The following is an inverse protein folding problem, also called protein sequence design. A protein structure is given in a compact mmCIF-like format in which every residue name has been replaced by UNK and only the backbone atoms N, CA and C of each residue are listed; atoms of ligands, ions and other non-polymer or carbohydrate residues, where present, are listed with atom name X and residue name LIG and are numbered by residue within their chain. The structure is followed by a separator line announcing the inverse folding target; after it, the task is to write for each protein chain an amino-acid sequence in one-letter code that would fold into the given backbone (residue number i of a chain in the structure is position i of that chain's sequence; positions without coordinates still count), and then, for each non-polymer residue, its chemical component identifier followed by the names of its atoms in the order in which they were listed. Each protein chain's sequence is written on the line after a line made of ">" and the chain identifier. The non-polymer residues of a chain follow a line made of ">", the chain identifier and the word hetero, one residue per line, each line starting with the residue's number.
data_IF_075259487936
#
_entry.id   IF_075259487936
#
_cell.length_a   1.000
_cell.length_b   1.000
_cell.length_c   1.000
_cell.angle_alpha   90.00
_cell.angle_beta   90.00
_cell.angle_gamma   90.00
#
_symmetry.space_group_name_H-M   'P 1'
#
loop_
_entity.id
_entity.type
_entity.pdbx_description
1 polymer ?
#
# COMPACT_ATOMS: atom_id res chain seq x y z
N UNK A 1 46.15 -23.97 -49.88
CA UNK A 1 46.87 -22.83 -49.10
C UNK A 1 46.25 -21.96 -48.27
N UNK A 2 46.14 -22.46 -47.00
CA UNK A 2 46.48 -23.42 -45.70
C UNK A 2 45.08 -23.91 -45.31
N UNK A 3 45.08 -25.06 -45.27
CA UNK A 3 44.46 -25.69 -44.22
C UNK A 3 45.94 -26.09 -43.13
N UNK A 4 45.94 -25.94 -42.34
CA UNK A 4 46.90 -26.08 -41.36
C UNK A 4 47.19 -25.16 -40.11
N UNK A 5 46.17 -25.39 -38.96
CA UNK A 5 46.20 -24.62 -37.74
C UNK A 5 44.98 -25.29 -36.92
N UNK A 6 44.42 -26.55 -36.81
CA UNK A 6 43.51 -27.02 -36.14
C UNK A 6 43.57 -27.79 -34.94
N UNK A 7 44.58 -27.98 -34.84
CA UNK A 7 45.62 -28.61 -33.84
C UNK A 7 46.39 -27.85 -32.90
N UNK A 8 46.39 -27.54 -31.41
CA UNK A 8 47.21 -27.94 -30.71
C UNK A 8 46.98 -27.22 -29.43
N UNK A 9 45.52 -26.71 -29.01
CA UNK A 9 45.16 -26.52 -27.59
C UNK A 9 43.85 -27.07 -27.39
N UNK A 10 44.35 -28.60 -26.95
CA UNK A 10 43.64 -29.34 -26.60
C UNK A 10 44.25 -30.18 -26.02
N UNK A 11 45.29 -29.78 -24.92
CA UNK A 11 46.05 -30.88 -24.16
C UNK A 11 46.71 -30.56 -22.92
N UNK A 12 45.73 -30.07 -22.22
CA UNK A 12 46.41 -30.37 -20.80
C UNK A 12 45.39 -30.08 -19.86
N UNK A 13 45.26 -31.05 -18.92
CA UNK A 13 43.98 -31.21 -17.72
C UNK A 13 43.06 -32.30 -18.02
N UNK A 14 43.28 -33.71 -18.48
CA UNK A 14 42.88 -34.74 -18.05
C UNK A 14 43.80 -35.26 -16.40
N UNK A 15 43.23 -34.88 -15.58
CA UNK A 15 43.81 -35.99 -14.27
C UNK A 15 42.77 -35.28 -12.72
N UNK A 16 41.80 -35.75 -12.21
CA UNK A 16 41.89 -37.19 -11.54
C UNK A 16 40.46 -37.78 -11.08
N UNK A 17 40.13 -38.65 -11.60
CA UNK A 17 39.41 -39.84 -10.91
C UNK A 17 38.44 -39.91 -9.96
N UNK A 18 36.96 -40.71 -10.60
CA UNK A 18 36.34 -41.84 -9.97
C UNK A 18 35.40 -41.65 -9.18
N UNK A 19 34.37 -42.83 -9.15
CA UNK A 19 33.40 -43.32 -10.30
C UNK A 19 32.16 -43.26 -10.10
N UNK A 20 31.49 -43.99 -11.21
CA UNK A 20 30.50 -44.98 -11.80
C UNK A 20 28.89 -44.71 -11.02
N UNK A 21 27.73 -44.33 -11.17
CA UNK A 21 26.83 -45.07 -11.40
C UNK A 21 26.14 -46.48 -10.44
N UNK A 22 25.02 -46.60 -10.56
CA UNK A 22 23.90 -47.00 -11.22
C UNK A 22 22.63 -46.13 -11.76
N UNK A 23 21.89 -46.24 -13.02
CA UNK A 23 20.93 -46.24 -13.22
C UNK A 23 19.41 -46.66 -12.61
N UNK A 24 18.93 -46.20 -12.08
CA UNK A 24 17.33 -46.97 -11.62
C UNK A 24 15.91 -46.01 -12.30
N UNK A 25 15.10 -46.18 -12.72
CA UNK A 25 14.30 -45.54 -13.84
C UNK A 25 12.85 -44.70 -13.35
N UNK A 26 12.57 -43.73 -13.93
CA UNK A 26 11.85 -42.53 -13.85
C UNK A 26 9.94 -43.86 -13.35
N UNK A 27 9.47 -43.27 -12.27
CA UNK A 27 8.28 -42.79 -12.08
C UNK A 27 7.33 -41.13 -12.15
N UNK A 28 6.68 -40.85 -12.79
CA UNK A 28 6.34 -39.58 -12.75
C UNK A 28 5.72 -39.50 -11.38
N UNK A 29 6.28 -37.63 -10.90
CA UNK A 29 5.45 -36.99 -10.77
C UNK A 29 6.07 -35.44 -10.13
N UNK A 30 6.33 -34.61 -10.98
CA UNK A 30 7.22 -33.34 -10.53
C UNK A 30 7.59 -32.66 -9.52
N UNK A 31 8.33 -32.60 -8.89
CA UNK A 31 9.18 -31.79 -9.10
C UNK A 31 8.55 -29.99 -8.84
N UNK A 32 9.20 -29.35 -7.81
CA UNK A 32 10.18 -28.60 -6.87
C UNK A 32 11.18 -27.54 -7.25
N UNK A 33 10.59 -26.63 -6.01
CA UNK A 33 11.34 -25.38 -5.85
C UNK A 33 12.91 -25.70 -6.44
N UNK A 34 13.43 -24.16 -6.74
CA UNK A 34 15.19 -23.64 -6.49
C UNK A 34 15.50 -24.22 -6.97
N UNK A 35 16.47 -23.12 -8.18
CA UNK A 35 17.31 -22.44 -8.63
C UNK A 35 18.19 -21.59 -9.73
N UNK A 36 18.00 -20.23 -9.52
CA UNK A 36 18.70 -19.64 -10.52
C UNK A 36 19.04 -18.15 -9.59
N UNK A 37 20.98 -17.82 -9.63
CA UNK A 37 21.34 -17.01 -9.52
C UNK A 37 22.51 -17.02 -10.34
N UNK A 38 22.86 -15.78 -11.09
CA UNK A 38 23.79 -15.83 -11.85
C UNK A 38 24.09 -15.80 -13.36
N UNK A 39 23.68 -14.90 -14.04
CA UNK A 39 24.16 -14.09 -15.65
C UNK A 39 25.39 -15.04 -16.57
N UNK A 40 25.95 -14.60 -17.10
CA UNK A 40 25.04 -13.45 -18.52
C UNK A 40 26.06 -13.76 -19.87
N UNK A 41 25.96 -13.05 -20.99
CA UNK A 41 26.00 -13.32 -22.36
C UNK A 41 25.72 -13.91 -23.73
N UNK A 42 25.13 -13.45 -24.67
CA UNK A 42 25.00 -13.19 -26.21
C UNK A 42 23.62 -12.58 -26.63
N UNK A 43 24.25 -11.73 -27.42
CA UNK A 43 24.24 -11.71 -29.24
C UNK A 43 24.81 -10.49 -29.56
N UNK A 44 25.95 -10.78 -30.70
CA UNK A 44 26.57 -9.56 -30.81
C UNK A 44 26.07 -9.29 -32.62
N UNK A 45 26.29 -8.01 -33.45
CA UNK A 45 26.59 -7.77 -34.54
C UNK A 45 25.65 -8.59 -35.77
N UNK A 46 24.79 -7.69 -36.50
CA UNK A 46 25.03 -7.61 -37.95
C UNK A 46 24.84 -6.40 -38.77
N UNK A 47 25.91 -6.71 -39.45
CA UNK A 47 25.90 -5.45 -40.43
C UNK A 47 25.25 -4.80 -41.43
N UNK A 48 25.26 -3.82 -42.29
CA UNK A 48 24.94 -3.04 -43.20
C UNK A 48 25.08 -3.60 -44.65
N UNK A 49 23.54 -3.86 -44.89
CA UNK A 49 24.31 -3.88 -46.54
C UNK A 49 23.67 -3.05 -47.23
N UNK A 50 23.79 -2.14 -48.34
CA UNK A 50 22.78 -1.17 -48.76
C UNK A 50 22.50 -1.68 -50.12
N UNK A 51 21.48 -1.27 -51.06
CA UNK A 51 20.88 -0.81 -52.11
C UNK A 51 19.56 0.09 -52.31
N UNK A 52 19.61 0.92 -52.91
CA UNK A 52 18.80 2.24 -53.86
C UNK A 52 18.09 2.21 -53.25
N UNK A 53 17.35 4.05 -53.23
CA UNK A 53 16.83 4.68 -53.74
C UNK A 53 14.83 4.66 -52.90
N UNK A 54 14.40 5.60 -52.42
CA UNK A 54 13.78 7.39 -52.48
C UNK A 54 13.39 7.75 -51.60
N UNK A 55 14.27 8.73 -50.96
CA UNK A 55 13.55 10.27 -50.32
C UNK A 55 12.20 10.09 -50.19
N UNK A 56 11.31 9.79 -49.03
CA UNK A 56 9.74 10.94 -49.61
C UNK A 56 9.84 10.83 -47.73
N UNK A 57 9.99 12.11 -47.25
CA UNK A 57 9.85 12.59 -45.59
C UNK A 57 7.76 12.59 -45.53
N UNK A 58 7.67 11.47 -44.45
CA UNK A 58 6.24 12.12 -43.74
C UNK A 58 6.20 11.24 -42.30
N UNK A 59 6.11 11.94 -41.06
CA UNK A 59 5.70 11.79 -39.80
C UNK A 59 4.51 10.42 -39.26
N UNK A 60 4.87 9.71 -39.05
CA UNK A 60 4.20 9.25 -37.13
C UNK A 60 4.61 7.87 -36.84
N UNK A 61 5.02 7.83 -35.35
CA UNK A 61 4.87 7.21 -34.80
C UNK A 61 3.82 5.97 -35.16
N UNK A 62 3.45 4.41 -34.97
CA UNK A 62 3.63 3.81 -33.99
C UNK A 62 3.84 2.03 -34.58
N UNK A 63 4.16 1.30 -33.37
CA UNK A 63 4.70 0.17 -33.66
C UNK A 63 5.90 -0.40 -33.60
N UNK A 64 6.63 -0.87 -32.78
CA UNK A 64 7.19 -1.75 -32.01
C UNK A 64 7.77 -1.80 -30.43
N UNK A 65 6.73 -2.40 -29.70
CA UNK A 65 7.21 -2.89 -28.48
C UNK A 65 5.71 -3.48 -28.07
N UNK A 66 5.55 -4.35 -28.38
CA UNK A 66 4.96 -5.74 -27.61
C UNK A 66 6.06 -6.20 -26.65
N UNK A 67 6.22 -5.43 -25.52
CA UNK A 67 5.88 -6.65 -23.90
C UNK A 67 4.88 -7.32 -24.15
N UNK A 68 5.36 -8.44 -23.64
CA UNK A 68 3.93 -9.47 -23.26
C UNK A 68 4.02 -8.97 -21.98
N UNK A 69 2.47 -8.26 -21.68
CA UNK A 69 1.96 -7.96 -20.28
C UNK A 69 0.76 -8.94 -20.00
N UNK A 70 1.27 -9.50 -18.89
CA UNK A 70 0.41 -10.33 -18.15
C UNK A 70 -1.01 -9.73 -17.93
N UNK A 71 -1.81 -9.42 -18.54
CA UNK A 71 -3.12 -8.59 -18.15
C UNK A 71 -3.58 -10.15 -18.14
N UNK A 72 -4.36 -9.68 -16.86
CA UNK A 72 -5.96 -10.32 -16.24
C UNK A 72 -6.90 -10.09 -17.02
N UNK A 73 -7.06 -10.99 -18.34
CA UNK A 73 -8.09 -10.78 -18.91
C UNK A 73 -9.51 -11.12 -18.48
N UNK A 74 -9.07 -11.83 -17.05
CA UNK A 74 -10.37 -12.41 -16.25
C UNK A 74 -9.77 -12.20 -14.56
N UNK A 75 -10.59 -12.00 -13.68
CA UNK A 75 -10.50 -11.52 -12.34
C UNK A 75 -9.97 -12.86 -11.95
N UNK A 76 -8.80 -13.12 -11.15
CA UNK A 76 -8.10 -13.98 -10.53
C UNK A 76 -8.64 -14.68 -9.41
N UNK A 77 -9.86 -14.26 -8.79
CA UNK A 77 -11.01 -14.42 -7.51
C UNK A 77 -12.19 -15.07 -8.00
N UNK A 78 -12.48 -14.71 -9.22
CA UNK A 78 -13.99 -15.40 -9.71
C UNK A 78 -13.73 -15.35 -11.51
N UNK A 79 -12.88 -15.62 -11.99
CA UNK A 79 -12.88 -15.50 -13.58
C UNK A 79 -13.56 -14.67 -14.15
N UNK A 80 -14.27 -13.53 -14.19
CA UNK A 80 -14.56 -11.93 -14.40
C UNK A 80 -13.74 -11.20 -15.52
N UNK A 81 -14.31 -11.10 -16.98
CA UNK A 81 -13.60 -10.36 -17.95
C UNK A 81 -13.25 -9.08 -17.50
N UNK A 82 -12.15 -8.94 -17.57
CA UNK A 82 -11.90 -7.33 -16.52
C UNK A 82 -11.45 -6.56 -17.64
N UNK A 83 -11.78 -5.05 -17.65
CA UNK A 83 -11.59 -4.35 -18.87
C UNK A 83 -10.64 -3.52 -18.39
N UNK A 84 -10.30 -2.20 -19.40
CA UNK A 84 -9.13 -1.21 -18.89
C UNK A 84 -10.09 0.17 -18.01
N UNK A 85 -11.13 -0.35 -17.90
CA UNK A 85 -11.79 0.94 -17.06
C UNK A 85 -11.93 1.21 -15.45
N UNK A 86 -11.74 -0.21 -14.93
CA UNK A 86 -12.24 -0.21 -13.45
C UNK A 86 -10.88 -1.05 -13.09
N UNK A 87 -9.76 -0.25 -11.74
CA UNK A 87 -8.54 -1.54 -11.75
C UNK A 87 -9.30 -2.19 -10.62
N UNK A 88 -10.86 -2.40 -9.97
CA UNK A 88 -11.57 -3.39 -9.23
C UNK A 88 -12.30 -3.88 -10.06
N UNK A 89 -12.15 -5.12 -9.48
CA UNK A 89 -13.22 -6.43 -10.35
C UNK A 89 -14.21 -6.04 -9.66
N UNK A 90 -15.27 -5.99 -10.83
CA UNK A 90 -16.81 -5.56 -10.63
C UNK A 90 -17.58 -6.20 -10.53
N UNK A 91 -16.96 -7.88 -10.55
CA UNK A 91 -17.66 -9.02 -10.25
C UNK A 91 -17.46 -9.25 -8.65
N UNK A 92 -16.38 -9.24 -8.14
CA UNK A 92 -15.88 -9.41 -6.54
C UNK A 92 -15.98 -8.18 -6.11
N UNK A 93 -15.51 -7.34 -6.77
CA UNK A 93 -14.65 -6.15 -5.73
C UNK A 93 -13.22 -6.47 -5.18
N UNK A 94 -12.55 -7.22 -5.85
CA UNK A 94 -11.14 -7.52 -5.82
C UNK A 94 -10.58 -6.47 -6.29
N UNK A 95 -9.98 -5.65 -5.61
CA UNK A 95 -8.97 -4.78 -6.15
C UNK A 95 -7.99 -5.86 -6.87
N UNK A 96 -7.71 -5.38 -8.10
CA UNK A 96 -6.79 -5.65 -8.96
C UNK A 96 -5.40 -5.23 -8.92
N UNK A 97 -5.27 -4.13 -8.27
CA UNK A 97 -4.02 -3.24 -7.95
C UNK A 97 -3.77 -3.54 -7.48
N UNK A 98 -3.51 -5.12 -6.20
CA UNK A 98 -2.66 -5.72 -5.64
C UNK A 98 -1.83 -6.59 -6.22
N UNK A 99 -1.44 -6.44 -7.60
CA UNK A 99 -0.64 -6.70 -7.91
C UNK A 99 -0.07 -5.53 -8.54
N UNK A 100 0.56 -4.48 -8.12
CA UNK A 100 1.57 -3.14 -7.98
C UNK A 100 2.81 -3.05 -9.04
N UNK A 101 3.29 -4.83 -9.45
CA UNK A 101 4.10 -4.90 -10.23
C UNK A 101 4.28 -4.98 -11.39
N UNK A 102 2.72 -4.79 -12.16
CA UNK A 102 2.16 -4.43 -13.43
C UNK A 102 1.45 -3.23 -14.21
N UNK A 103 1.13 -2.10 -13.36
CA UNK A 103 1.03 -0.58 -13.98
C UNK A 103 1.47 0.17 -15.16
N UNK A 104 1.15 0.37 -15.98
CA UNK A 104 1.84 1.43 -17.18
C UNK A 104 2.02 2.48 -16.41
N UNK A 105 2.88 3.23 -17.07
CA UNK A 105 3.56 4.93 -16.50
C UNK A 105 2.41 5.60 -16.45
N UNK A 106 1.05 5.38 -17.46
CA UNK A 106 0.07 6.55 -17.36
C UNK A 106 -1.03 6.55 -16.37
N UNK A 107 -1.39 4.96 -16.05
CA UNK A 107 -2.36 5.01 -14.75
C UNK A 107 -1.38 4.97 -14.05
N UNK A 108 -0.58 5.20 -13.44
CA UNK A 108 0.51 5.31 -11.66
C UNK A 108 0.33 7.04 -12.48
N UNK A 109 0.61 7.83 -13.20
CA UNK A 109 0.51 9.08 -13.29
C UNK A 109 -0.58 9.76 -13.02
N UNK A 110 -1.85 9.33 -13.54
CA UNK A 110 -3.08 9.50 -13.54
C UNK A 110 -3.31 9.34 -12.17
N UNK A 111 -2.78 9.00 -11.57
CA UNK A 111 -3.13 8.34 -9.74
C UNK A 111 -2.51 8.75 -8.82
N UNK A 112 -1.10 9.69 -9.36
CA UNK A 112 -0.02 10.59 -8.84
C UNK A 112 -0.51 11.96 -9.31
N UNK A 113 -1.31 11.96 -10.35
CA UNK A 113 -1.96 13.69 -10.41
C UNK A 113 -3.09 13.62 -10.01
N UNK A 114 -3.97 12.91 -9.62
CA UNK A 114 -5.40 12.72 -8.60
C UNK A 114 -5.14 13.34 -7.27
N UNK A 115 -3.78 12.30 -6.45
CA UNK A 115 -3.03 12.72 -5.20
C UNK A 115 -2.54 14.40 -5.17
N UNK A 116 -1.69 14.46 -6.45
CA UNK A 116 -1.12 16.05 -6.47
C UNK A 116 -2.15 17.15 -6.87
N UNK A 117 -3.57 16.32 -7.32
CA UNK A 117 -4.31 17.71 -7.40
C UNK A 117 -4.98 17.65 -5.89
N UNK A 118 -5.33 16.75 -5.48
CA UNK A 118 -5.81 16.44 -4.20
C UNK A 118 -4.95 17.15 -3.14
N UNK A 119 -3.72 17.10 -2.95
CA UNK A 119 -2.61 17.94 -2.39
C UNK A 119 -2.61 18.94 -2.71
N UNK A 120 -2.49 19.86 -4.29
CA UNK A 120 -2.95 21.01 -4.33
C UNK A 120 -3.93 21.87 -3.85
N UNK A 121 -5.11 21.17 -4.02
CA UNK A 121 -6.57 21.76 -3.34
C UNK A 121 -6.66 21.48 -1.69
N UNK A 122 -5.92 21.04 -1.29
CA UNK A 122 -5.45 21.32 0.29
C UNK A 122 -4.17 22.26 0.47
N UNK A 123 -3.02 22.48 0.09
CA UNK A 123 -2.76 23.48 -0.32
C UNK A 123 -3.18 24.93 -0.28
N UNK A 124 -4.12 25.34 -1.38
CA UNK A 124 -4.91 26.01 -1.85
C UNK A 124 -5.54 26.39 -0.62
N UNK A 125 -6.13 25.36 0.19
CA UNK A 125 -7.16 25.57 1.58
C UNK A 125 -6.78 26.45 2.33
N UNK A 126 -5.18 25.65 2.89
CA UNK A 126 -3.97 25.75 4.02
C UNK A 126 -3.65 27.45 3.63
N UNK A 127 -3.61 28.26 2.43
CA UNK A 127 -3.06 29.19 2.36
C UNK A 127 -4.60 30.03 2.76
N UNK A 128 -5.57 29.46 2.33
CA UNK A 128 -6.76 30.68 2.46
C UNK A 128 -6.98 31.02 4.02
N UNK A 129 -7.33 29.96 4.99
CA UNK A 129 -7.36 29.83 5.95
C UNK A 129 -5.82 30.82 6.68
N UNK A 130 -4.77 30.86 6.58
CA UNK A 130 -3.75 31.62 6.87
C UNK A 130 -3.83 33.32 6.77
N UNK A 131 -4.58 34.26 5.50
CA UNK A 131 -4.73 35.45 5.06
C UNK A 131 -6.24 34.95 5.74
N UNK A 132 -7.56 34.82 6.01
CA UNK A 132 -8.18 35.24 6.85
C UNK A 132 -8.33 35.52 8.65
N UNK A 133 -7.22 34.92 8.72
CA UNK A 133 -6.81 34.57 10.24
C UNK A 133 -5.72 36.10 10.27
N UNK A 134 -5.90 37.38 10.62
CA UNK A 134 -5.35 38.35 10.92
C UNK A 134 -5.97 39.05 10.90
N UNK A 135 -6.26 39.86 12.13
CA UNK A 135 -6.04 41.13 12.71
C UNK A 135 -6.67 40.98 14.38
N UNK A 136 -6.21 41.51 15.34
CA UNK A 136 -5.66 42.07 16.57
C UNK A 136 -5.65 41.32 17.96
N UNK A 137 -4.99 42.11 18.94
CA UNK A 137 -3.64 41.29 19.99
C UNK A 137 -4.84 40.99 20.88
N UNK A 138 -3.62 40.82 22.42
CA UNK A 138 -4.44 39.53 23.16
C UNK A 138 -5.38 40.66 24.61
N UNK A 139 -6.98 40.38 25.08
CA UNK A 139 -7.23 41.12 26.09
C UNK A 139 -7.19 39.61 26.78
N UNK A 140 -6.36 39.62 28.35
CA UNK A 140 -6.73 39.33 29.59
C UNK A 140 -7.75 38.13 30.03
N UNK A 141 -7.28 37.06 30.43
CA UNK A 141 -8.03 35.92 31.21
C UNK A 141 -9.51 37.28 32.21
N UNK A 142 -10.73 36.48 32.32
CA UNK A 142 -11.43 36.22 32.69
C UNK A 142 -12.80 35.28 32.49
N UNK A 143 -12.91 34.16 33.43
CA UNK A 143 -13.82 32.99 33.27
C UNK A 143 -14.87 33.33 32.70
N UNK A 144 -15.90 32.73 31.81
CA UNK A 144 -16.94 32.55 31.96
C UNK A 144 -16.95 31.47 31.14
N UNK A 145 -17.87 30.40 31.74
CA UNK A 145 -18.19 29.03 30.98
C UNK A 145 -18.94 29.39 29.80
N UNK A 146 -19.63 28.34 28.54
CA UNK A 146 -20.32 28.76 27.62
C UNK A 146 -20.23 27.35 27.20
N UNK A 147 -21.74 26.74 26.39
CA UNK A 147 -22.27 25.93 26.79
C UNK A 147 -22.22 24.48 26.12
N UNK A 148 -22.49 23.43 26.76
CA UNK A 148 -22.49 22.05 26.18
C UNK A 148 -23.74 22.28 25.33
N UNK A 149 -23.33 22.16 23.87
CA UNK A 149 -24.06 21.98 22.53
C UNK A 149 -23.82 21.11 21.72
N UNK A 150 -23.44 19.86 22.52
CA UNK A 150 -23.42 18.41 21.28
C UNK A 150 -24.81 18.31 20.86
N UNK A 151 -25.22 18.53 19.66
CA UNK A 151 -25.91 18.29 18.94
C UNK A 151 -26.17 16.72 19.21
N UNK A 152 -27.61 16.58 19.11
CA UNK A 152 -28.08 15.20 19.67
C UNK A 152 -27.56 14.48 18.83
N UNK A 153 -27.32 13.12 18.85
CA UNK A 153 -27.07 11.85 17.82
C UNK A 153 -28.13 11.87 17.36
N UNK A 154 -27.83 12.11 15.93
CA UNK A 154 -29.36 11.71 15.15
C UNK A 154 -29.28 10.07 15.15
N UNK A 155 -30.54 9.62 15.54
CA UNK A 155 -30.95 8.35 15.74
C UNK A 155 -30.53 7.55 14.91
N UNK A 156 -29.52 6.40 15.39
CA UNK A 156 -29.16 5.41 14.18
C UNK A 156 -29.98 4.70 14.16
N UNK A 157 -30.81 4.16 15.28
CA UNK A 157 -32.06 3.47 14.12
C UNK A 157 -33.56 4.35 14.65
N UNK A 158 -34.66 4.25 14.26
CA UNK A 158 -35.89 4.84 14.74
C UNK A 158 -36.88 4.59 15.80
N UNK A 159 -36.05 3.41 16.08
CA UNK A 159 -36.49 2.71 17.54
C UNK A 159 -35.23 2.05 18.15
N UNK A 160 -35.64 1.84 19.79
CA UNK A 160 -35.03 1.10 20.59
C UNK A 160 -35.66 -0.55 20.10
N UNK A 161 -36.64 -0.99 19.70
CA UNK A 161 -37.46 -2.09 19.24
C UNK A 161 -35.97 -2.46 18.47
N UNK A 162 -35.87 -1.40 17.39
CA UNK A 162 -35.07 -2.26 16.10
C UNK A 162 -33.60 -2.62 16.31
N UNK A 163 -33.36 -1.42 17.26
CA UNK A 163 -31.24 -2.10 17.80
C UNK A 163 -31.71 -3.56 18.56
N UNK A 164 -32.69 -3.30 19.28
CA UNK A 164 -32.69 -5.18 20.11
C UNK A 164 -33.13 -5.79 18.78
N UNK A 165 -34.03 -5.52 17.79
CA UNK A 165 -34.07 -6.64 16.84
C UNK A 165 -32.93 -7.11 16.13
N UNK A 166 -31.56 -6.05 15.62
CA UNK A 166 -30.36 -6.89 15.46
C UNK A 166 -29.84 -7.23 16.34
N UNK A 167 -29.28 -6.43 17.53
CA UNK A 167 -29.05 -7.43 18.55
C UNK A 167 -28.89 -8.62 18.54
N UNK A 168 -30.18 -8.78 18.70
CA UNK A 168 -30.36 -10.49 19.06
C UNK A 168 -31.08 -11.36 18.09
N UNK A 169 -30.55 -10.90 16.49
CA UNK A 169 -30.81 -11.70 15.61
C UNK A 169 -29.02 -12.14 15.30
N UNK A 170 -29.05 -14.10 14.67
CA UNK A 170 -28.56 -14.74 14.36
C UNK A 170 -28.49 -15.18 13.23
N UNK A 171 -27.37 -15.89 12.69
CA UNK A 171 -27.60 -16.06 11.22
C UNK A 171 -28.31 -17.14 10.71
N UNK A 172 -28.59 -18.43 11.76
CA UNK A 172 -28.79 -19.41 11.49
C UNK A 172 -30.69 -19.52 11.62
N UNK A 173 -31.38 -18.30 12.64
CA UNK A 173 -32.88 -17.92 12.11
C UNK A 173 -33.53 -17.44 11.29
N UNK A 174 -32.34 -16.44 10.56
CA UNK A 174 -32.54 -15.27 9.02
C UNK A 174 -32.19 -16.50 7.69
N UNK A 175 -31.89 -17.28 7.93
CA UNK A 175 -31.58 -18.03 6.84
C UNK A 175 -32.79 -19.26 6.37
N UNK A 176 -33.19 -19.44 8.10
CA UNK A 176 -34.70 -20.50 7.78
C UNK A 176 -35.73 -19.39 7.56
N UNK A 177 -36.03 -18.37 7.96
CA UNK A 177 -37.46 -18.14 8.49
C UNK A 177 -37.41 -16.36 7.22
N UNK A 178 -38.53 -16.73 6.48
CA UNK A 178 -38.60 -15.70 5.33
C UNK A 178 -39.40 -14.59 6.21
N UNK A 179 -40.16 -14.55 7.28
CA UNK A 179 -40.56 -13.43 7.47
C UNK A 179 -39.40 -12.38 8.39
N UNK A 180 -38.61 -13.38 9.10
CA UNK A 180 -37.51 -12.40 9.48
C UNK A 180 -36.42 -11.91 8.21
N UNK A 181 -36.31 -12.12 7.33
CA UNK A 181 -35.45 -11.91 6.18
C UNK A 181 -36.59 -10.79 5.83
N UNK A 182 -38.13 -10.49 5.10
CA UNK A 182 -38.82 -9.40 5.38
C UNK A 182 -38.64 -8.10 6.12
N UNK A 183 -38.46 -8.80 7.40
CA UNK A 183 -38.76 -7.59 8.75
C UNK A 183 -37.38 -6.77 8.57
N UNK A 184 -36.28 -7.79 8.46
CA UNK A 184 -34.63 -7.19 8.26
C UNK A 184 -34.68 -6.35 7.51
N UNK A 185 -35.20 -6.84 6.11
CA UNK A 185 -35.10 -5.54 4.83
C UNK A 185 -36.09 -4.54 5.01
N UNK A 186 -37.47 -4.40 5.74
CA UNK A 186 -37.93 -3.19 6.34
C UNK A 186 -37.26 -2.31 7.12
N UNK A 187 -36.51 -2.96 8.36
CA UNK A 187 -36.05 -2.48 9.10
C UNK A 187 -34.31 -1.80 8.87
N UNK A 188 -34.10 -2.14 7.94
CA UNK A 188 -32.67 -1.64 7.85
C UNK A 188 -32.76 -0.23 7.20
N UNK A 189 -31.56 0.89 6.70
CA UNK A 189 -32.10 1.94 6.05
C UNK A 189 -31.98 2.59 4.91
N UNK A 190 -32.35 3.19 3.96
CA UNK A 190 -32.71 3.29 2.66
C UNK A 190 -30.64 3.16 1.83
N UNK A 191 -30.06 3.32 3.11
CA UNK A 191 -28.40 3.52 2.45
C UNK A 191 -28.28 1.71 2.30
N UNK A 192 -28.73 1.35 3.46
CA UNK A 192 -27.94 -0.27 3.83
C UNK A 192 -29.13 -1.05 2.48
N UNK A 193 -30.21 -0.32 2.39
CA UNK A 193 -30.82 -1.05 1.02
C UNK A 193 -30.45 -0.80 -0.12
N UNK A 194 -29.22 0.19 -0.85
CA UNK A 194 -28.82 0.51 -1.58
C UNK A 194 -27.31 -0.01 -1.78
N UNK A 195 -26.48 -0.55 -0.47
CA UNK A 195 -25.75 -1.60 -0.30
C UNK A 195 -26.24 -2.75 -0.50
N UNK A 196 -27.49 -3.28 -0.38
CA UNK A 196 -27.87 -4.57 -0.72
C UNK A 196 -28.23 -5.05 -1.94
N UNK A 197 -28.79 -3.91 -2.89
CA UNK A 197 -28.92 -3.54 -4.24
C UNK A 197 -27.64 -3.60 -5.18
N UNK A 198 -26.80 -2.94 -4.72
CA UNK A 198 -25.53 -2.79 -5.10
C UNK A 198 -24.90 -4.21 -5.29
N UNK A 199 -24.87 -4.78 -3.64
CA UNK A 199 -24.29 -6.08 -3.60
C UNK A 199 -24.78 -7.40 -4.90
N UNK A 200 -26.00 -7.12 -4.72
CA UNK A 200 -26.80 -8.50 -5.60
C UNK A 200 -27.05 -8.31 -6.84
N UNK A 201 -26.76 -6.59 -7.70
CA UNK A 201 -26.81 -5.37 -8.66
C UNK A 201 -28.21 -6.21 -9.28
N UNK A 202 -29.24 -5.40 -8.27
CA UNK A 202 -30.63 -5.38 -8.80
C UNK A 202 -31.09 -4.19 -8.48
N UNK A 203 -32.29 -3.94 -9.49
CA UNK A 203 -32.44 -2.53 -9.10
C UNK A 203 -33.99 -2.22 -9.01
N UNK A 204 -34.51 -3.32 -8.30
CA UNK A 204 -35.72 -4.00 -7.40
C UNK A 204 -35.83 -4.30 -5.76
N UNK A 205 -36.59 -4.55 -4.82
CA UNK A 205 -37.03 -4.81 -3.70
C UNK A 205 -36.44 -6.48 -3.93
N UNK A 206 -35.31 -7.11 -3.13
CA UNK A 206 -34.66 -8.44 -3.31
C UNK A 206 -35.86 -9.31 -2.98
N UNK A 207 -36.23 -10.30 -4.13
CA UNK A 207 -36.83 -11.62 -3.41
C UNK A 207 -36.32 -12.15 -2.20
N UNK A 208 -37.16 -12.76 -1.76
CA UNK A 208 -36.47 -14.20 -0.34
C UNK A 208 -35.07 -15.17 -0.86
N UNK A 209 -35.35 -14.87 -2.51
CA UNK A 209 -33.90 -15.54 -3.26
C UNK A 209 -32.75 -14.54 -2.62
N UNK A 210 -32.89 -13.67 -3.33
CA UNK A 210 -32.11 -12.45 -3.34
C UNK A 210 -31.31 -12.20 -2.23
N UNK A 211 -32.39 -11.98 -0.84
CA UNK A 211 -31.72 -12.18 0.75
C UNK A 211 -30.80 -12.86 0.98
N UNK A 212 -31.55 -14.18 0.58
CA UNK A 212 -30.87 -15.01 0.90
C UNK A 212 -29.17 -15.03 -0.15
N UNK A 213 -29.07 -14.98 -1.20
CA UNK A 213 -27.52 -14.63 -2.26
C UNK A 213 -27.13 -13.99 -1.17
N UNK A 214 -27.43 -12.72 -0.74
CA UNK A 214 -26.89 -11.34 0.15
C UNK A 214 -26.22 -12.64 1.01
N UNK A 215 -26.95 -12.74 2.35
CA UNK A 215 -26.87 -13.15 3.54
C UNK A 215 -25.18 -14.51 3.22
N UNK A 216 -25.54 -14.77 1.97
CA UNK A 216 -24.10 -15.85 1.67
C UNK A 216 -22.67 -15.04 0.70
N UNK A 217 -23.04 -13.22 0.68
CA UNK A 217 -21.71 -13.09 0.23
C UNK A 217 -20.92 -12.83 1.11
N UNK A 218 -19.45 -12.94 0.37
CA UNK A 218 -18.26 -12.80 1.30
C UNK A 218 -17.31 -11.38 0.96
N UNK A 219 -17.82 -10.25 0.44
CA UNK A 219 -17.36 -9.19 -0.48
C UNK A 219 -18.77 -8.28 0.09
N UNK A 220 -18.06 -7.13 0.69
CA UNK A 220 -19.46 -5.95 0.36
C UNK A 220 -19.00 -4.82 1.07
N UNK A 221 -19.38 -4.06 0.03
CA UNK A 221 -19.19 -2.56 -0.01
C UNK A 221 -19.89 -1.49 0.28
N UNK A 222 -19.65 -0.63 1.20
CA UNK A 222 -20.76 0.12 1.67
C UNK A 222 -19.83 1.51 2.34
N UNK A 223 -18.22 1.85 1.49
CA UNK A 223 -17.85 3.22 1.40
C UNK A 223 -19.02 4.34 1.25
N UNK A 224 -18.55 5.34 0.90
CA UNK A 224 -18.90 6.99 0.75
C UNK A 224 -20.62 7.05 0.82
N UNK A 225 -21.09 6.94 1.97
CA UNK A 225 -22.78 6.70 2.16
C UNK A 225 -22.66 6.84 4.00
N UNK A 226 -23.91 7.60 4.38
CA UNK A 226 -24.01 7.96 5.58
C UNK A 226 -24.68 6.89 6.34
N UNK A 227 -23.41 5.74 6.26
CA UNK A 227 -24.02 4.53 7.43
C UNK A 227 -23.15 4.49 9.09
N UNK A 228 -23.74 4.93 9.85
CA UNK A 228 -23.09 5.04 10.96
C UNK A 228 -23.04 3.50 11.80
N UNK A 229 -23.23 2.69 11.50
CA UNK A 229 -24.07 1.16 12.09
C UNK A 229 -23.73 0.03 11.22
N UNK A 230 -22.54 -0.90 11.67
CA UNK A 230 -22.73 -2.31 10.99
C UNK A 230 -23.52 -3.05 10.99
N UNK A 231 -24.75 -3.09 12.07
CA UNK A 231 -25.60 -3.68 12.85
C UNK A 231 -26.26 -5.12 11.54
N UNK A 232 -26.56 -4.32 10.76
CA UNK A 232 -27.33 -5.07 9.55
C UNK A 232 -26.68 -6.37 9.00
N UNK A 233 -25.03 -6.14 9.13
CA UNK A 233 -23.71 -7.20 9.00
C UNK A 233 -23.46 -8.16 9.59
N UNK A 234 -24.18 -7.87 10.85
CA UNK A 234 -23.75 -8.77 11.70
C UNK A 234 -23.68 -10.47 11.47
N UNK A 235 -25.03 -10.84 11.04
CA UNK A 235 -25.24 -11.86 9.89
C UNK A 235 -24.36 -12.26 9.16
N UNK A 236 -23.74 -12.04 8.33
CA UNK A 236 -22.51 -12.14 7.32
C UNK A 236 -21.32 -12.83 8.08
N UNK A 237 -21.52 -14.19 8.39
CA UNK A 237 -20.33 -15.13 8.81
C UNK A 237 -19.31 -15.83 7.95
N UNK A 238 -19.64 -15.72 6.93
CA UNK A 238 -18.90 -15.78 5.54
C UNK A 238 -18.17 -14.60 5.33
N UNK A 239 -18.51 -13.56 5.56
CA UNK A 239 -17.57 -12.36 5.09
C UNK A 239 -16.33 -12.27 5.52
N UNK A 240 -15.26 -12.48 4.05
CA UNK A 240 -13.75 -12.10 4.00
C UNK A 240 -13.33 -10.75 3.90
N UNK A 241 -14.43 -9.88 3.10
CA UNK A 241 -13.85 -8.93 2.58
C UNK A 241 -14.77 -7.85 3.23
N UNK A 242 -14.52 -6.66 4.04
CA UNK A 242 -15.49 -5.28 3.96
C UNK A 242 -14.84 -4.34 3.45
N UNK A 243 -15.67 -3.10 2.85
CA UNK A 243 -14.92 -1.51 2.38
C UNK A 243 -16.15 -0.77 3.00
N UNK A 244 -16.03 -0.29 3.99
CA UNK A 244 -16.58 0.96 4.60
C UNK A 244 -15.84 2.06 4.70
N UNK A 245 -15.19 2.78 4.19
CA UNK A 245 -14.18 3.90 3.92
C UNK A 245 -15.42 5.20 3.85
N UNK A 246 -15.48 5.98 4.63
CA UNK A 246 -15.73 7.46 4.11
C UNK A 246 -17.19 7.68 4.39
N UNK A 247 -17.27 6.70 5.69
CA UNK A 247 -19.14 6.48 6.37
C UNK A 247 -18.80 6.55 7.67
N UNK A 248 -19.35 7.36 8.49
CA UNK A 248 -19.49 8.26 9.72
C UNK A 248 -20.04 6.72 10.73
N UNK A 249 -19.39 5.59 10.60
CA UNK A 249 -19.34 4.19 10.90
C UNK A 249 -18.82 4.80 12.75
N UNK A 250 -19.82 4.72 13.58
CA UNK A 250 -18.77 4.88 14.81
C UNK A 250 -18.63 3.97 15.69
N UNK A 251 -18.92 2.01 15.62
CA UNK A 251 -18.59 1.08 16.18
C UNK A 251 -18.35 -0.06 15.17
N UNK A 252 -17.43 -1.04 15.55
CA UNK A 252 -16.94 -1.80 14.96
C UNK A 252 -17.61 -3.08 15.37
N UNK A 253 -18.56 -2.82 16.83
CA UNK A 253 -18.82 -4.17 17.22
C UNK A 253 -19.53 -5.43 17.13
N UNK A 254 -20.17 -5.24 15.33
CA UNK A 254 -20.73 -5.71 14.89
C UNK A 254 -19.90 -6.71 14.07
N UNK A 255 -18.87 -6.54 14.13
CA UNK A 255 -17.64 -7.09 13.49
C UNK A 255 -17.14 -8.41 14.44
N UNK A 256 -17.52 -8.34 15.54
CA UNK A 256 -16.47 -9.07 16.57
C UNK A 256 -16.58 -10.98 16.51
N UNK A 257 -17.80 -11.36 15.77
CA UNK A 257 -18.16 -12.62 14.99
C UNK A 257 -17.53 -13.25 13.92
N UNK A 258 -17.52 -12.36 12.67
CA UNK A 258 -16.83 -12.07 11.53
C UNK A 258 -15.50 -13.15 11.49
N UNK A 259 -15.34 -14.20 11.82
CA UNK A 259 -14.11 -14.85 12.22
C UNK A 259 -13.22 -15.10 11.35
N UNK A 260 -14.44 -15.26 9.73
CA UNK A 260 -13.52 -15.84 8.27
C UNK A 260 -13.02 -13.76 7.55
N UNK A 261 -13.00 -12.92 8.51
CA UNK A 261 -12.47 -11.27 7.92
C UNK A 261 -11.27 -11.37 7.58
N UNK A 262 -10.64 -11.39 6.31
CA UNK A 262 -9.89 -11.02 5.88
C UNK A 262 -9.01 -9.63 5.63
N UNK A 263 -9.87 -8.73 5.33
CA UNK A 263 -9.34 -7.21 4.82
C UNK A 263 -10.88 -6.51 5.06
N UNK A 264 -10.03 -5.51 6.25
CA UNK A 264 -11.22 -4.62 6.18
C UNK A 264 -10.58 -3.07 6.24
N UNK A 265 -11.18 -2.27 5.45
CA UNK A 265 -10.73 -0.91 4.70
C UNK A 265 -12.21 0.11 5.66
N UNK A 266 -12.08 0.76 6.34
CA UNK A 266 -12.36 1.26 7.29
C UNK A 266 -11.30 2.74 7.67
N UNK A 267 -11.12 3.46 6.21
CA UNK A 267 -10.68 4.66 6.50
C UNK A 267 -11.42 6.09 7.00
N UNK A 268 -11.28 7.16 7.58
CA UNK A 268 -12.11 8.32 7.46
C UNK A 268 -13.54 7.68 8.13
N UNK A 269 -13.60 7.30 9.66
CA UNK A 269 -14.67 6.68 10.03
C UNK A 269 -14.31 7.09 11.61
N UNK A 270 -15.74 7.31 12.04
CA UNK A 270 -16.23 7.67 13.54
C UNK A 270 -15.71 6.44 14.90
N UNK A 271 -15.28 5.07 14.37
CA UNK A 271 -14.80 5.16 15.52
C UNK A 271 -13.76 4.40 16.36
N UNK A 272 -13.60 4.97 17.60
CA UNK A 272 -12.42 4.89 19.07
C UNK A 272 -11.96 4.16 19.19
N UNK A 273 -12.10 2.86 18.60
CA UNK A 273 -11.66 1.45 19.67
C UNK A 273 -11.60 0.19 18.48
N UNK A 274 -10.75 -0.57 18.47
CA UNK A 274 -10.11 -1.71 18.22
C UNK A 274 -10.72 -3.11 18.49
N UNK A 275 -11.21 -2.75 19.53
CA UNK A 275 -11.75 -4.24 20.69
C UNK A 275 -12.69 -5.43 19.96
N UNK A 276 -13.32 -4.80 18.93
CA UNK A 276 -14.22 -6.22 18.12
C UNK A 276 -13.20 -6.52 17.38
N UNK A 277 -11.96 -6.18 16.67
CA UNK A 277 -11.17 -6.95 16.01
C UNK A 277 -10.38 -8.00 16.69
N UNK A 278 -10.04 -8.17 18.05
CA UNK A 278 -9.37 -9.02 18.94
C UNK A 278 -9.03 -10.37 18.79
N UNK A 279 -9.43 -10.92 18.05
CA UNK A 279 -10.16 -11.99 17.93
C UNK A 279 -10.17 -12.08 16.33
N UNK A 280 -9.75 -11.57 15.53
CA UNK A 280 -10.24 -11.60 14.17
C UNK A 280 -8.96 -11.89 13.45
N UNK A 281 -8.74 -13.64 13.67
CA UNK A 281 -6.88 -13.79 13.81
C UNK A 281 -6.85 -14.19 11.86
N UNK A 282 -7.65 -14.46 11.05
CA UNK A 282 -7.69 -14.28 10.20
C UNK A 282 -7.40 -13.24 8.86
N UNK A 283 -7.50 -11.88 9.88
CA UNK A 283 -7.09 -10.43 9.07
C UNK A 283 -5.83 -10.01 8.69
N UNK A 284 -5.39 -10.24 7.50
CA UNK A 284 -4.41 -9.70 6.97
C UNK A 284 -3.91 -8.46 6.38
N UNK A 285 -5.10 -7.46 6.02
CA UNK A 285 -4.99 -6.28 5.52
C UNK A 285 -6.28 -5.30 6.84
N UNK A 286 -5.58 -4.55 7.47
CA UNK A 286 -6.40 -3.53 8.13
C UNK A 286 -6.00 -2.17 7.72
N UNK A 287 -7.07 -1.47 7.49
CA UNK A 287 -6.74 0.15 7.37
C UNK A 287 -7.75 1.01 7.42
N UNK A 288 -7.20 1.90 8.50
CA UNK A 288 -8.06 2.30 9.70
C UNK A 288 -7.35 4.24 9.91
N UNK A 289 -6.73 4.35 8.93
CA UNK A 289 -6.14 5.91 8.90
C UNK A 289 -7.37 7.16 8.68
N UNK A 290 -7.07 8.03 8.94
CA UNK A 290 -7.97 9.54 9.44
C UNK A 290 -8.83 8.36 10.18
N UNK A 291 -8.61 7.93 11.32
CA UNK A 291 -9.71 7.76 12.60
C UNK A 291 -9.34 8.22 14.22
N UNK A 292 -10.10 8.22 14.93
CA UNK A 292 -9.97 8.57 16.62
C UNK A 292 -9.21 7.86 17.38
N UNK A 293 -8.73 6.54 16.79
CA UNK A 293 -8.08 5.32 17.34
C UNK A 293 -6.65 5.80 18.13
N UNK A 294 -6.65 5.68 19.46
CA UNK A 294 -5.22 6.05 19.89
C UNK A 294 -4.69 4.43 20.24
N UNK A 295 -4.88 3.33 20.52
CA UNK A 295 -4.50 2.37 20.70
C UNK A 295 -4.56 1.31 19.37
N UNK A 296 -3.31 -0.07 19.18
CA UNK A 296 -2.68 -1.07 18.97
C UNK A 296 -3.60 -2.12 19.75
N UNK A 297 -3.21 -2.04 21.12
CA UNK A 297 -3.52 -3.00 21.80
C UNK A 297 -4.31 -4.34 21.12
N UNK A 298 -5.23 -4.13 20.78
CA UNK A 298 -6.52 -4.94 20.46
C UNK A 298 -5.79 -5.80 19.11
N UNK A 299 -5.57 -5.05 18.11
CA UNK A 299 -4.72 -6.31 17.00
C UNK A 299 -3.19 -7.20 17.55
N UNK A 300 -2.51 -6.47 18.79
CA UNK A 300 -1.66 -7.54 19.53
C UNK A 300 -1.20 -9.06 18.84
N UNK A 301 -2.21 -9.68 18.81
CA UNK A 301 -2.22 -11.32 18.71
C UNK A 301 -2.89 -11.40 16.70
N UNK A 302 -3.34 -10.28 16.45
CA UNK A 302 -3.47 -10.79 14.68
C UNK A 302 -2.29 -11.04 13.83
N UNK A 303 -1.24 -12.16 14.31
CA UNK A 303 -0.16 -12.96 13.47
C UNK A 303 -0.49 -12.83 11.94
N UNK A 304 -1.32 -12.98 11.29
CA UNK A 304 -1.46 -13.01 10.13
C UNK A 304 -1.97 -12.00 9.30
N UNK A 305 -1.76 -10.67 9.86
CA UNK A 305 -1.43 -9.10 9.15
C UNK A 305 -0.39 -9.03 8.74
N UNK A 306 -0.45 -8.66 7.33
CA UNK A 306 0.37 -8.58 6.34
C UNK A 306 0.58 -7.08 6.00
N UNK A 307 -1.19 -6.05 6.27
CA UNK A 307 -0.86 -4.78 5.92
C UNK A 307 -1.47 -4.07 6.78
N UNK A 308 -0.78 -2.80 7.19
CA UNK A 308 -1.50 -2.19 8.33
C UNK A 308 -1.30 -0.70 7.94
N UNK A 309 -2.66 -0.23 8.04
CA UNK A 309 -2.74 1.44 7.41
C UNK A 309 -3.41 2.59 8.46
N UNK A 310 -2.21 3.06 9.29
CA UNK A 310 -3.12 3.84 10.58
C UNK A 310 -2.37 5.09 10.50
N UNK A 311 -2.02 5.68 9.59
CA UNK A 311 -2.13 7.17 9.31
C UNK A 311 -3.15 8.45 9.89
N UNK A 312 -2.62 9.39 10.17
CA UNK A 312 -3.54 10.41 10.60
C UNK A 312 -4.45 10.34 11.66
N UNK A 313 -3.56 9.33 12.73
CA UNK A 313 -4.89 8.85 13.94
C UNK A 313 -3.73 9.36 15.17
N UNK A 314 -4.23 9.30 16.47
CA UNK A 314 -3.73 9.29 18.18
C UNK A 314 -2.93 8.40 17.99
N UNK A 315 -2.54 7.28 17.33
CA UNK A 315 -1.36 6.45 17.98
C UNK A 315 -0.10 7.04 18.29
N UNK A 316 0.80 6.46 19.81
CA UNK A 316 2.09 7.10 20.32
C UNK A 316 2.68 5.72 20.58
N UNK A 317 2.39 4.42 20.55
CA UNK A 317 3.06 3.22 20.81
C UNK A 317 2.68 2.02 20.00
N UNK A 318 3.62 1.61 19.11
CA UNK A 318 4.41 0.64 18.25
C UNK A 318 4.39 -0.92 18.84
N UNK A 319 4.12 -1.03 20.12
CA UNK A 319 4.68 -2.14 21.20
C UNK A 319 3.65 -3.36 20.31
N UNK A 320 2.69 -2.82 20.56
CA UNK A 320 1.50 -4.04 19.88
C UNK A 320 1.96 -4.95 18.89
N UNK A 321 2.40 -4.10 17.46
CA UNK A 321 3.19 -4.66 16.65
C UNK A 321 4.54 -5.74 16.47
N UNK A 322 5.26 -5.58 17.92
CA UNK A 322 6.10 -6.62 18.28
C UNK A 322 5.81 -8.32 18.05
N UNK A 323 4.64 -8.56 17.59
CA UNK A 323 4.73 -10.05 17.53
C UNK A 323 3.85 -10.35 15.50
N UNK A 324 3.82 -9.07 15.16
CA UNK A 324 3.02 -9.26 13.76
C UNK A 324 4.09 -9.51 12.66
N UNK A 325 4.63 -10.77 12.87
CA UNK A 325 6.08 -11.32 11.90
C UNK A 325 5.46 -11.32 10.56
N UNK A 326 4.72 -11.20 10.43
CA UNK A 326 3.93 -11.39 8.77
C UNK A 326 3.80 -9.87 7.98
N UNK A 327 3.68 -9.08 9.16
CA UNK A 327 3.35 -7.88 8.03
C UNK A 327 5.22 -7.47 7.52
N UNK A 328 4.09 -6.83 5.61
CA UNK A 328 4.82 -6.70 4.72
C UNK A 328 4.69 -4.52 4.85
N UNK A 329 4.10 -4.69 5.08
CA UNK A 329 3.65 -2.85 4.78
C UNK A 329 2.83 -2.22 6.67
N UNK A 330 3.43 -1.20 6.97
CA UNK A 330 2.93 -0.30 7.79
C UNK A 330 3.30 1.14 7.32
N UNK A 331 1.72 1.81 7.28
CA UNK A 331 1.47 3.22 7.76
C UNK A 331 1.53 3.83 8.64
N UNK A 332 2.09 4.73 9.53
CA UNK A 332 1.49 5.31 10.08
C UNK A 332 2.23 7.09 10.09
N UNK A 333 2.27 7.50 9.00
CA UNK A 333 1.94 8.94 8.41
C UNK A 333 1.35 9.82 9.53
N UNK A 334 1.72 10.92 9.68
CA UNK A 334 0.83 11.86 10.87
C UNK A 334 0.39 11.31 12.18
N UNK A 335 0.96 10.72 12.64
CA UNK A 335 1.26 10.17 14.17
C UNK A 335 2.01 10.63 15.13
N UNK A 336 1.81 10.41 16.34
CA UNK A 336 2.79 10.71 17.90
C UNK A 336 3.56 9.89 18.15
N UNK A 337 4.17 8.98 17.14
CA UNK A 337 5.21 7.83 18.08
C UNK A 337 6.78 8.49 17.33
N UNK A 338 6.94 7.99 18.76
CA UNK A 338 8.63 8.26 18.93
C UNK A 338 9.76 7.11 19.24
N UNK A 339 9.13 6.15 18.95
CA UNK A 339 10.06 5.03 18.99
C UNK A 339 9.81 3.88 17.51
N UNK A 340 10.42 3.21 17.00
CA UNK A 340 10.76 1.85 16.24
C UNK A 340 11.06 0.86 16.35
N UNK A 341 11.47 1.11 18.19
CA UNK A 341 12.36 -0.47 18.88
C UNK A 341 11.18 -1.90 18.43
N UNK A 342 9.44 -1.43 18.61
CA UNK A 342 8.79 -2.42 18.08
C UNK A 342 9.02 -3.45 16.77
N UNK A 343 9.62 -2.74 16.20
CA UNK A 343 9.95 -3.01 14.34
C UNK A 343 11.02 -3.68 13.96
N UNK A 344 12.02 -3.85 15.13
CA UNK A 344 13.35 -4.39 14.67
C UNK A 344 13.55 -5.77 14.67
N UNK A 345 12.44 -6.50 14.88
CA UNK A 345 12.20 -8.17 14.20
C UNK A 345 11.41 -8.25 13.08
N UNK A 346 10.48 -7.51 12.64
CA UNK A 346 9.84 -7.98 11.69
C UNK A 346 10.14 -7.60 10.17
N UNK A 347 11.26 -8.53 9.97
CA UNK A 347 12.06 -9.00 8.99
C UNK A 347 11.27 -9.21 7.57
N UNK A 348 9.86 -9.13 7.51
CA UNK A 348 9.74 -9.08 6.25
C UNK A 348 8.88 -7.97 5.82
N UNK A 349 9.20 -7.05 6.73
CA UNK A 349 8.72 -5.67 6.27
C UNK A 349 9.08 -4.70 5.04
N UNK A 350 8.25 -4.28 3.83
CA UNK A 350 8.83 -4.45 2.84
C UNK A 350 8.70 -2.67 2.68
N UNK A 351 7.20 -2.12 3.22
CA UNK A 351 7.17 -0.77 3.11
C UNK A 351 7.24 -0.18 4.50
N UNK A 352 7.71 1.01 4.81
CA UNK A 352 7.32 1.70 5.46
C UNK A 352 7.20 3.05 5.83
N UNK A 353 5.95 3.70 6.24
CA UNK A 353 6.16 5.26 5.87
C UNK A 353 5.64 5.64 7.80
N UNK A 354 6.95 6.54 8.22
CA UNK A 354 6.70 7.20 9.10
C UNK A 354 6.71 8.55 9.10
N UNK A 355 6.02 9.11 8.18
CA UNK A 355 6.56 10.30 7.58
C UNK A 355 5.44 11.60 8.96
N UNK A 356 6.02 12.76 8.95
CA UNK A 356 5.84 13.69 10.08
C UNK A 356 5.15 12.43 11.40
N UNK A 357 6.33 12.42 12.18
CA UNK A 357 6.25 11.79 12.79
C UNK A 357 7.27 12.07 14.35
N UNK A 358 7.24 12.24 15.38
CA UNK A 358 8.61 12.52 16.15
C UNK A 358 9.45 11.54 16.53
N UNK A 359 9.85 10.60 15.19
CA UNK A 359 11.06 9.78 15.12
C UNK A 359 12.41 10.70 15.07
N UNK A 360 13.40 10.13 15.57
CA UNK A 360 15.13 10.26 15.50
C UNK A 360 15.75 9.59 15.45
N UNK A 361 15.64 8.11 15.56
CA UNK A 361 16.69 7.18 15.58
C UNK A 361 15.60 6.14 14.45
N UNK A 362 16.95 5.88 13.56
CA UNK A 362 16.50 4.57 12.67
C UNK A 362 16.99 3.13 13.14
N UNK A 363 17.86 3.00 14.01
CA UNK A 363 18.61 2.20 14.93
C UNK A 363 18.40 0.77 14.80
N UNK A 364 16.55 0.79 14.86
CA UNK A 364 15.60 -0.63 15.03
C UNK A 364 15.64 -1.13 13.70
N UNK A 365 15.55 -0.24 12.43
CA UNK A 365 15.88 -0.43 10.98
C UNK A 365 16.30 -1.42 10.71
N UNK A 366 18.10 -1.13 11.08
CA UNK A 366 19.18 -1.85 10.58
C UNK A 366 19.27 -3.53 10.41
N UNK A 367 18.22 -4.17 10.71
CA UNK A 367 17.85 -5.72 10.49
C UNK A 367 17.36 -5.94 8.91
N UNK A 368 16.29 -4.76 8.97
CA UNK A 368 15.32 -4.66 8.05
C UNK A 368 15.97 -5.43 6.48
N UNK A 369 16.67 -5.84 6.49
CA UNK A 369 17.19 -5.90 4.86
C UNK A 369 16.12 -5.87 3.34
N UNK A 370 15.01 -6.47 3.59
CA UNK A 370 13.85 -6.89 2.45
C UNK A 370 13.53 -5.19 2.52
N UNK A 371 13.59 -4.37 3.28
CA UNK A 371 13.14 -2.96 3.31
C UNK A 371 13.17 -3.15 1.80
N UNK A 372 11.94 -1.97 1.00
CA UNK A 372 12.36 -1.69 -0.28
C UNK A 372 12.05 -0.32 -0.54
N UNK A 373 10.84 0.52 0.20
CA UNK A 373 10.26 1.81 0.49
C UNK A 373 10.34 2.45 2.08
N UNK A 374 10.97 3.43 2.19
CA UNK A 374 11.22 3.95 3.15
C UNK A 374 11.04 5.54 3.47
N UNK A 375 9.74 5.87 3.75
CA UNK A 375 9.30 7.52 3.98
C UNK A 375 9.48 7.95 5.35
N UNK A 376 10.04 8.53 5.74
CA UNK A 376 10.70 9.30 6.54
C UNK A 376 10.44 10.79 6.62
N UNK A 377 10.12 11.59 6.06
CA UNK A 377 10.14 12.81 5.73
C UNK A 377 9.70 13.77 6.53
N UNK A 378 10.08 14.69 7.19
CA UNK A 378 9.10 15.76 8.33
C UNK A 378 9.51 14.73 9.51
N UNK A 379 10.24 14.16 9.67
CA UNK A 379 10.59 13.84 11.19
C UNK A 379 12.21 14.38 11.88
N UNK A 380 12.70 13.98 12.94
CA UNK A 380 14.14 14.45 13.46
C UNK A 380 14.86 13.42 13.53
N UNK A 381 15.26 12.60 12.42
CA UNK A 381 16.23 11.93 11.95
C UNK A 381 17.18 13.02 11.44
N UNK A 382 18.51 12.40 12.10
CA UNK A 382 19.59 13.18 11.69
C UNK A 382 21.02 12.21 10.96
N UNK A 383 20.29 10.59 11.52
CA UNK A 383 21.54 9.85 10.62
C UNK A 383 21.16 8.64 9.47
N UNK A 384 21.64 8.25 8.25
CA UNK A 384 21.07 7.64 7.37
C UNK A 384 22.40 6.43 8.34
N UNK A 385 23.08 6.05 8.72
CA UNK A 385 24.12 5.04 8.77
C UNK A 385 22.99 3.81 9.63
N UNK A 386 21.68 3.47 9.76
CA UNK A 386 21.57 2.24 9.87
C UNK A 386 20.77 1.80 8.93
N UNK A 387 20.86 2.07 7.46
CA UNK A 387 20.34 1.82 6.70
C UNK A 387 21.06 1.16 5.27
N UNK A 388 22.71 1.66 5.83
CA UNK A 388 23.77 0.93 4.87
C UNK A 388 23.65 -0.59 4.39
N UNK A 389 22.84 -1.19 4.57
CA UNK A 389 22.79 -2.71 4.72
C UNK A 389 21.60 -2.67 4.02
N UNK A 390 20.57 -2.03 3.33
CA UNK A 390 19.29 -2.17 2.86
C UNK A 390 19.54 -1.95 1.61
N UNK A 391 20.31 -3.11 1.05
CA UNK A 391 20.60 -2.99 -0.48
C UNK A 391 19.22 -3.54 -1.63
N UNK A 392 17.91 -3.72 -0.92
CA UNK A 392 16.83 -3.70 -1.48
C UNK A 392 15.97 -2.58 -2.09
N UNK A 393 16.72 -1.32 -0.73
CA UNK A 393 16.28 -0.06 -0.94
C UNK A 393 15.92 0.56 -2.40
N UNK A 394 15.11 0.91 -2.41
CA UNK A 394 14.36 1.17 -3.97
C UNK A 394 14.18 3.06 -3.55
N UNK A 395 13.30 3.11 -2.69
CA UNK A 395 12.45 4.33 -2.46
C UNK A 395 12.82 4.82 -1.12
N UNK A 396 13.52 6.02 -1.13
CA UNK A 396 13.82 6.59 0.56
C UNK A 396 13.16 8.24 0.04
N UNK A 397 12.60 8.56 1.14
CA UNK A 397 12.24 9.54 0.93
C UNK A 397 12.56 10.84 2.95
N UNK A 398 13.33 10.98 2.73
CA UNK A 398 13.82 12.10 3.89
C UNK A 398 13.76 13.63 3.55
N UNK A 399 12.65 14.08 3.07
CA UNK A 399 12.42 15.92 3.23
C UNK A 399 12.24 15.82 4.49
N UNK A 400 12.65 17.38 4.52
CA UNK A 400 12.41 18.16 6.00
C UNK A 400 13.39 16.97 7.01
N UNK A 401 14.18 16.30 6.90
CA UNK A 401 14.75 16.48 8.15
C UNK A 401 15.90 16.78 8.55
N UNK A 402 17.16 16.32 9.37
CA UNK A 402 18.06 17.39 9.73
C UNK A 402 19.26 16.44 9.78
N UNK A 403 19.48 15.37 8.85
CA UNK A 403 20.28 14.82 7.93
C UNK A 403 21.09 15.58 7.13
N UNK A 404 22.24 15.73 7.46
CA UNK A 404 23.32 16.25 6.68
C UNK A 404 24.53 15.44 6.09
N UNK A 405 24.24 14.13 5.97
CA UNK A 405 25.56 13.21 4.58
C UNK A 405 24.35 12.23 4.19
N UNK A 406 25.19 11.38 3.39
CA UNK A 406 24.85 10.52 2.92
C UNK A 406 25.65 9.39 2.51
N UNK A 407 26.53 9.35 3.36
CA UNK A 407 26.77 8.62 3.30
C UNK A 407 27.00 6.55 4.04
N UNK A 408 25.70 7.04 4.97
CA UNK A 408 24.76 5.81 5.00
C UNK A 408 24.02 5.21 3.58
N UNK A 409 24.12 5.38 2.78
CA UNK A 409 23.50 5.50 1.45
C UNK A 409 24.53 5.08 0.50
N UNK A 410 25.97 4.77 0.56
CA UNK A 410 26.77 4.24 -0.79
C UNK A 410 27.07 3.49 -0.62
N UNK A 411 26.87 3.22 -2.01
CA UNK A 411 26.41 1.17 -2.05
C UNK A 411 25.09 0.50 -1.98
N UNK A 412 23.96 1.50 -2.35
CA UNK A 412 22.52 0.86 -2.41
C UNK A 412 22.39 1.34 -3.99
N UNK A 413 22.75 -0.04 -4.42
CA UNK A 413 22.96 0.37 -6.19
C UNK A 413 21.38 0.19 -6.94
N UNK A 414 20.05 -0.53 -6.05
CA UNK A 414 19.40 -0.70 -6.43
C UNK A 414 18.37 0.67 -5.93
N UNK A 415 18.98 1.37 -5.15
CA UNK A 415 18.22 3.01 -5.30
C UNK A 415 17.47 3.78 -6.35
N UNK A 416 16.38 3.88 -6.51
CA UNK A 416 16.05 4.31 -7.74
C UNK A 416 14.72 5.46 -7.46
N UNK A 417 14.68 5.76 -6.43
CA UNK A 417 14.14 7.50 -6.03
C UNK A 417 14.34 8.23 -4.82
N UNK A 418 14.90 8.80 -4.50
CA UNK A 418 15.33 9.98 -3.46
C UNK A 418 15.13 11.15 -3.43
N UNK A 419 14.57 11.48 -2.32
CA UNK A 419 14.10 12.90 -2.23
C UNK A 419 14.93 13.38 -0.65
N UNK A 420 15.81 14.52 -1.16
CA UNK A 420 16.57 15.03 0.36
C UNK A 420 15.88 16.53 0.63
N UNK A 421 15.24 16.71 -0.21
CA UNK A 421 14.63 18.30 -0.03
C UNK A 421 14.53 18.64 1.03
N UNK A 422 14.97 20.38 1.81
CA UNK A 422 15.07 20.60 2.85
C UNK A 422 15.75 19.56 3.59
N UNK A 423 16.67 19.01 3.86
CA UNK A 423 17.58 18.49 4.67
C UNK A 423 19.33 19.68 4.43
N UNK A 424 19.95 19.19 5.58
CA UNK A 424 21.09 19.67 5.55
C UNK A 424 22.67 19.24 4.70
N UNK A 425 22.01 18.86 3.84
CA UNK A 425 22.73 18.04 2.90
C UNK A 425 23.68 18.91 1.78
N UNK A 426 25.35 18.92 2.17
CA UNK A 426 25.64 19.84 1.18
C UNK A 426 26.65 19.12 0.33
N UNK A 427 26.02 17.86 0.08
CA UNK A 427 27.13 16.73 -0.93
C UNK A 427 26.34 15.92 -1.47
N UNK A 428 26.50 15.13 -2.53
CA UNK A 428 26.13 14.37 -3.42
C UNK A 428 26.83 13.22 -3.87
N UNK A 429 28.24 13.25 -3.42
CA UNK A 429 29.15 12.72 -3.83
C UNK A 429 29.01 10.84 -3.21
N UNK A 430 28.68 10.09 -2.38
CA UNK A 430 27.79 9.24 -1.98
C UNK A 430 27.05 8.24 -3.30
N UNK A 431 26.07 9.66 -3.62
CA UNK A 431 25.25 9.06 -5.10
C UNK A 431 25.83 8.07 -5.82
N UNK A 432 27.30 9.18 -5.79
CA UNK A 432 27.83 9.22 -7.70
C UNK A 432 28.01 7.82 -8.52
N UNK A 433 27.72 6.64 -7.38
CA UNK A 433 27.89 5.34 -7.95
C UNK A 433 26.54 4.44 -7.84
N UNK A 434 25.56 5.22 -7.70
CA UNK A 434 24.19 4.47 -8.13
C UNK A 434 23.65 4.09 -9.33
N UNK A 435 23.63 3.19 -9.90
CA UNK A 435 23.57 2.79 -11.24
C UNK A 435 22.28 3.05 -11.86
N UNK A 436 21.39 2.36 -10.64
CA UNK A 436 19.73 2.47 -10.94
C UNK A 436 18.94 3.41 -10.45
N UNK A 437 19.58 5.19 -10.21
CA UNK A 437 18.49 6.07 -9.82
C UNK A 437 17.91 6.89 -10.86
N UNK A 438 16.38 6.36 -10.64
CA UNK A 438 15.77 7.25 -11.47
C UNK A 438 15.43 8.83 -11.74
N UNK A 439 15.45 9.13 -9.83
CA UNK A 439 14.71 10.19 -9.63
C UNK A 439 15.26 10.64 -8.57
N UNK A 440 16.25 12.07 -8.14
CA UNK A 440 16.81 12.40 -7.48
C UNK A 440 16.23 14.11 -6.63
N UNK A 441 15.03 14.07 -6.24
CA UNK A 441 14.64 15.47 -5.31
C UNK A 441 15.67 16.10 -4.28
N UNK A 442 16.16 17.35 -4.29
CA UNK A 442 17.28 18.58 -4.03
C UNK A 442 16.69 19.73 -3.52
N UNK A 443 16.89 20.31 -2.79
CA UNK A 443 17.02 21.84 -2.36
C UNK A 443 17.39 22.92 -3.32
N UNK A 444 17.40 23.68 -4.19
CA UNK A 444 17.71 24.44 -4.86
C UNK A 444 18.92 25.38 -4.11
N UNK A 445 19.68 25.11 -4.46
CA UNK A 445 21.90 25.63 -3.88
C UNK A 445 22.15 25.24 -2.42
N UNK A 446 21.58 24.25 -2.26
CA UNK A 446 22.58 23.48 -1.19
C UNK A 446 23.61 22.44 -1.84
N UNK A 447 23.57 22.04 -2.96
CA UNK A 447 24.76 21.18 -3.58
C UNK A 447 25.56 22.39 -4.93
N UNK A 448 26.34 22.14 -4.71
CA UNK A 448 27.61 22.45 -5.92
C UNK A 448 26.80 22.13 -7.14
N UNK A 449 27.18 23.26 -7.78
CA UNK A 449 26.77 23.15 -9.06
C UNK A 449 27.80 22.26 -10.46
N UNK A 450 29.15 22.03 -10.01
CA UNK A 450 30.27 21.17 -10.39
C UNK A 450 29.73 19.61 -10.09
N UNK A 451 29.05 19.30 -8.82
CA UNK A 451 28.62 18.31 -8.43
C UNK A 451 27.88 17.78 -8.83
N UNK A 452 26.72 18.87 -9.51
CA UNK A 452 25.45 18.48 -9.77
C UNK A 452 25.65 18.32 -11.51
N UNK A 453 26.15 18.95 -12.11
CA UNK A 453 26.98 18.21 -13.27
C UNK A 453 27.30 17.13 -13.51
N UNK A 454 28.48 17.01 -12.81
CA UNK A 454 29.17 15.80 -12.67
C UNK A 454 27.96 14.59 -12.49
N UNK A 455 27.51 14.62 -11.61
CA UNK A 455 26.24 13.40 -11.20
C UNK A 455 25.13 13.54 -12.48
N UNK A 456 24.81 14.41 -12.89
CA UNK A 456 24.04 14.26 -14.67
C UNK A 456 25.14 13.95 -15.39
N UNK A 457 25.78 14.28 -15.29
CA UNK A 457 26.82 13.58 -16.36
C UNK A 457 26.92 11.68 -16.53
N UNK A 458 27.08 11.48 -14.95
CA UNK A 458 27.24 9.90 -14.69
C UNK A 458 25.92 9.65 -14.72
N UNK A 459 24.56 10.25 -14.74
CA UNK A 459 23.33 9.53 -14.28
C UNK A 459 22.58 10.09 -15.08
N UNK A 460 22.29 10.02 -16.90
CA UNK A 460 22.00 11.14 -17.82
C UNK A 460 20.46 10.57 -17.97
N UNK A 461 20.21 9.69 -17.54
CA UNK A 461 18.58 8.81 -17.49
C UNK A 461 17.59 9.52 -16.17
N UNK A 462 18.53 10.15 -15.05
CA UNK A 462 18.28 10.49 -13.73
C UNK A 462 17.42 11.76 -13.55
N UNK A 463 15.93 11.74 -13.84
CA UNK A 463 15.38 13.02 -12.95
C UNK A 463 15.55 13.79 -12.27
N UNK A 464 16.54 15.19 -12.16
CA UNK A 464 16.72 15.78 -11.14
C UNK A 464 16.16 17.07 -11.06
N UNK A 465 15.37 16.85 -9.57
CA UNK A 465 14.53 17.96 -9.59
C UNK A 465 14.67 18.63 -8.61
N UNK A 466 14.84 20.20 -8.51
CA UNK A 466 15.23 21.05 -7.90
C UNK A 466 13.77 22.18 -7.21
N UNK A 467 13.68 21.92 -6.19
CA UNK A 467 12.84 22.48 -5.30
C UNK A 467 12.72 23.51 -4.51
#
# INVERSE_FOLDING_TARGET
>A
MALRLFFSIFKELKSSAVPQSPLVPLSSDGIFWYQKALLPIAIKKMEVRQSTNQLVISPTLNALLIVEQHTYNQCPVCGFPLSMNSAICPRCGNDILEDISSLDQQSLERYHKHLENKKAEWYARCLTDQITGGDNPPLSAEHQECPAGRQKPHALFNSDDELAFFTSLNRADILRDTNLRKKWWQSITADWQDVVRFTLKINHDPSDSDLLAFFDSTNLRCDDRRIHSLLPIRVLEKLQQLRCDESPIESLEPLAHLTLLQRLYAFDCDFTSLEPLRNLTHLKLLWISSTEITSLEPISNLINLEELYCSETDITDLEPLRKLINLEKLSCYKTSITSLEPLAELENLIELGINHSDINDLTPLAGLINLEYLRCSKTAISSLEPLRNMVELRELSIAHTNVDSLEGLQGLENLEELDITNTLVSSIEPLMGLEYIEKLELSVGTIPDEELERFVELHPDCNVVAK
#
